data_IF_002182930713
#
_entry.id   IF_002182930713
#
_cell.length_a   1.000
_cell.length_b   1.000
_cell.length_c   1.000
_cell.angle_alpha   90.00
_cell.angle_beta   90.00
_cell.angle_gamma   90.00
#
_symmetry.space_group_name_H-M   'P 1'
#
loop_
_entity.id
_entity.type
_entity.pdbx_description
1 polymer ?
#
# COMPACT_ATOMS: atom_id res chain seq x y z
N UNK A 1 -25.17 -22.62 11.45
CA UNK A 1 -23.99 -23.16 11.80
C UNK A 1 -23.64 -21.43 12.01
N UNK A 2 -24.60 -19.92 11.64
CA UNK A 2 -23.99 -19.04 12.00
C UNK A 2 -24.04 -18.78 13.62
N UNK A 3 -25.12 -19.52 14.41
CA UNK A 3 -25.62 -19.12 15.58
C UNK A 3 -24.29 -19.86 16.87
N UNK A 4 -23.06 -20.55 15.95
CA UNK A 4 -22.38 -20.89 17.35
C UNK A 4 -21.06 -20.35 17.13
N UNK A 5 -20.61 -19.32 16.31
CA UNK A 5 -19.75 -18.31 16.33
C UNK A 5 -19.96 -17.25 17.42
N UNK A 6 -20.69 -16.44 17.08
CA UNK A 6 -21.27 -15.36 18.09
C UNK A 6 -21.89 -15.94 19.68
N UNK A 7 -21.38 -17.11 20.05
CA UNK A 7 -21.02 -17.31 21.65
C UNK A 7 -19.90 -18.04 22.09
N UNK A 8 -18.85 -17.45 21.49
CA UNK A 8 -17.61 -18.26 22.37
C UNK A 8 -16.56 -17.05 22.06
N UNK A 9 -17.33 -15.04 21.51
CA UNK A 9 -16.93 -14.69 21.76
C UNK A 9 -17.09 -13.84 23.46
N UNK A 10 -18.14 -14.38 24.12
CA UNK A 10 -18.46 -14.04 25.30
C UNK A 10 -18.11 -14.24 26.55
N UNK A 11 -16.73 -14.73 26.58
CA UNK A 11 -16.34 -14.86 27.90
C UNK A 11 -15.02 -14.38 28.24
N UNK A 12 -14.52 -13.38 28.68
CA UNK A 12 -13.74 -12.80 29.95
C UNK A 12 -13.31 -11.48 29.91
N UNK A 13 -13.89 -10.68 30.72
CA UNK A 13 -13.93 -9.14 31.32
C UNK A 13 -12.98 -8.65 30.64
N UNK A 14 -14.06 -7.86 29.69
CA UNK A 14 -14.53 -6.50 29.89
C UNK A 14 -15.21 -6.15 30.93
N UNK A 15 -15.08 -4.57 31.67
CA UNK A 15 -15.95 -3.73 32.38
C UNK A 15 -17.02 -3.61 31.00
N UNK A 16 -18.29 -3.45 31.52
CA UNK A 16 -19.11 -3.53 30.48
C UNK A 16 -19.50 -2.75 29.77
N UNK A 17 -18.65 -1.38 29.74
CA UNK A 17 -18.96 -0.13 28.87
C UNK A 17 -18.03 0.33 28.23
N UNK A 18 -16.70 -0.57 27.69
CA UNK A 18 -15.69 0.04 27.32
C UNK A 18 -15.30 -0.41 25.43
N UNK A 19 -16.11 0.48 24.56
CA UNK A 19 -15.49 0.11 23.57
C UNK A 19 -14.43 -0.19 22.90
N UNK A 20 -14.21 -1.14 22.20
CA UNK A 20 -12.67 -1.38 22.07
C UNK A 20 -11.82 -0.54 21.05
N UNK A 21 -10.68 -0.37 21.62
CA UNK A 21 -9.60 0.36 20.88
C UNK A 21 -8.94 0.12 19.72
N UNK A 22 -8.81 0.63 18.88
CA UNK A 22 -7.97 0.10 17.37
C UNK A 22 -6.96 0.84 16.83
N UNK A 23 -5.91 0.66 16.79
CA UNK A 23 -4.66 1.15 16.03
C UNK A 23 -4.31 0.75 14.47
N UNK A 24 -4.72 1.74 13.72
CA UNK A 24 -4.65 1.93 12.35
C UNK A 24 -3.20 2.16 11.54
N UNK A 25 -2.64 1.09 11.10
CA UNK A 25 -1.28 1.88 10.49
C UNK A 25 -0.80 1.26 9.09
N UNK A 26 0.04 2.00 8.46
CA UNK A 26 0.35 1.86 6.99
C UNK A 26 1.58 2.01 7.04
N UNK A 27 2.15 1.70 6.13
CA UNK A 27 3.48 2.17 5.80
C UNK A 27 4.06 3.50 4.95
N UNK A 28 3.08 4.04 4.44
CA UNK A 28 3.29 5.50 4.07
C UNK A 28 2.51 6.61 4.62
N UNK A 29 3.00 7.68 4.67
CA UNK A 29 1.62 9.13 5.18
C UNK A 29 0.71 8.92 3.87
N UNK A 30 0.61 8.90 2.77
CA UNK A 30 -0.34 8.55 1.82
C UNK A 30 -1.50 7.64 2.11
N UNK A 31 -1.03 5.84 2.39
CA UNK A 31 -1.96 5.18 3.11
C UNK A 31 -2.56 5.77 4.04
N UNK A 32 -1.83 6.18 5.31
CA UNK A 32 -2.77 6.74 6.64
C UNK A 32 -3.41 8.04 6.40
N UNK A 33 -3.65 8.66 4.87
CA UNK A 33 -4.29 9.80 5.15
C UNK A 33 -5.27 8.99 4.02
N UNK A 34 -5.39 8.13 3.15
CA UNK A 34 -6.56 7.41 2.82
C UNK A 34 -7.71 6.90 3.69
N UNK A 35 -6.50 6.15 4.69
CA UNK A 35 -7.15 5.56 5.60
C UNK A 35 -8.05 6.54 6.69
N UNK A 36 -7.70 7.79 6.57
CA UNK A 36 -8.38 8.87 7.98
C UNK A 36 -9.58 9.52 6.53
N UNK A 37 -9.19 9.03 5.27
CA UNK A 37 -11.10 9.72 4.34
C UNK A 37 -11.53 8.54 4.45
N UNK A 38 -11.55 7.59 4.69
CA UNK A 38 -12.07 6.73 4.78
C UNK A 38 -13.32 6.41 6.51
N UNK A 39 -12.33 6.82 7.18
CA UNK A 39 -13.03 7.25 8.54
C UNK A 39 -13.64 8.55 8.90
N UNK A 40 -13.65 9.26 8.22
CA UNK A 40 -13.74 10.72 7.67
C UNK A 40 -15.47 10.23 7.09
N UNK A 41 -15.18 9.81 5.69
CA UNK A 41 -16.26 9.51 4.71
C UNK A 41 -17.63 8.99 5.82
N UNK A 42 -16.97 7.77 6.79
CA UNK A 42 -18.03 7.34 7.94
C UNK A 42 -18.27 7.37 9.22
N UNK A 43 -18.07 8.92 9.10
CA UNK A 43 -18.04 9.48 10.48
C UNK A 43 -17.48 8.92 11.45
N UNK A 44 -16.57 8.37 11.20
CA UNK A 44 -15.99 7.74 12.56
C UNK A 44 -14.71 8.31 13.28
N UNK A 45 -14.82 9.04 14.04
CA UNK A 45 -13.66 9.92 15.13
C UNK A 45 -12.45 9.06 15.26
N UNK A 46 -11.24 9.66 14.85
CA UNK A 46 -10.09 8.98 14.98
C UNK A 46 -9.19 10.32 15.14
N UNK A 47 -8.16 9.63 16.25
CA UNK A 47 -6.80 10.63 16.05
C UNK A 47 -5.72 10.53 15.58
N UNK A 48 -5.52 11.38 14.39
CA UNK A 48 -3.76 10.75 14.01
C UNK A 48 -2.44 10.95 14.72
N UNK A 49 -1.73 10.68 14.89
CA UNK A 49 -0.68 10.65 14.98
C UNK A 49 0.50 10.89 14.35
N UNK A 50 1.44 12.43 13.89
CA UNK A 50 2.34 12.58 12.65
C UNK A 50 2.75 13.68 12.61
N UNK A 51 3.23 14.25 11.97
CA UNK A 51 3.59 15.30 11.49
C UNK A 51 2.90 16.18 10.66
N UNK A 52 2.66 17.57 10.97
CA UNK A 52 1.58 18.08 10.09
C UNK A 52 2.69 18.19 8.32
N UNK A 53 3.42 18.74 8.33
CA UNK A 53 4.07 18.40 7.04
C UNK A 53 3.90 17.14 6.27
N UNK A 54 3.69 15.95 6.68
CA UNK A 54 3.58 14.57 5.93
C UNK A 54 1.86 14.10 6.34
N UNK A 55 0.90 15.31 6.51
CA UNK A 55 -0.48 14.87 6.43
C UNK A 55 -0.56 15.37 5.20
N UNK A 56 -1.88 14.67 4.89
CA UNK A 56 -2.44 16.17 3.80
C UNK A 56 -3.14 16.90 4.79
N UNK A 57 -3.14 18.20 3.82
CA UNK A 57 -4.13 19.35 4.91
C UNK A 57 -5.55 19.20 5.25
N UNK A 58 -6.00 18.27 4.34
CA UNK A 58 -7.45 18.55 4.45
C UNK A 58 -7.89 17.27 5.59
N UNK A 59 -6.61 16.66 6.21
CA UNK A 59 -7.09 16.03 7.61
C UNK A 59 -6.08 16.35 8.68
N UNK A 60 -5.28 18.30 8.90
CA UNK A 60 -4.62 18.41 10.00
C UNK A 60 -5.42 18.43 10.94
N UNK A 61 -6.70 18.71 10.94
CA UNK A 61 -7.62 18.38 12.25
C UNK A 61 -8.07 17.26 12.77
N UNK A 62 -7.55 15.96 12.37
CA UNK A 62 -7.04 14.94 12.95
C UNK A 62 -5.97 14.76 13.72
N UNK A 63 -5.56 15.52 13.58
CA UNK A 63 -3.58 15.19 14.24
C UNK A 63 -3.77 15.59 15.65
N UNK A 64 -2.76 14.54 16.44
CA UNK A 64 -3.08 14.96 18.04
C UNK A 64 -2.64 16.43 18.30
N UNK A 65 -2.15 17.13 17.46
CA UNK A 65 -1.82 18.54 18.35
C UNK A 65 -2.35 19.37 17.81
N UNK A 66 -3.47 19.18 16.84
CA UNK A 66 -5.02 20.35 16.50
C UNK A 66 -6.41 19.56 17.75
N UNK A 67 -6.10 18.61 17.83
CA UNK A 67 -6.96 18.59 18.79
C UNK A 67 -7.04 18.90 20.26
N UNK A 68 -5.48 19.43 20.24
CA UNK A 68 -5.06 19.51 21.88
C UNK A 68 -4.90 21.34 21.38
N UNK A 69 -6.12 21.91 22.80
CA UNK A 69 -6.05 23.25 22.84
C UNK A 69 -4.41 23.58 23.75
N UNK A 70 -4.08 25.44 23.20
CA UNK A 70 -2.58 25.87 23.50
C UNK A 70 -2.44 25.98 25.25
N UNK A 71 -3.55 25.71 25.80
CA UNK A 71 -3.44 25.61 27.03
C UNK A 71 -2.95 24.24 27.43
N UNK A 72 -2.74 22.97 26.86
CA UNK A 72 -2.78 21.41 26.81
C UNK A 72 -1.85 21.08 28.01
N UNK A 73 -2.04 20.50 29.10
CA UNK A 73 -1.33 19.62 29.89
C UNK A 73 -0.86 18.97 29.42
N UNK A 74 0.05 17.50 30.37
CA UNK A 74 0.18 16.45 29.74
C UNK A 74 -1.01 15.52 30.54
N UNK A 75 -1.62 15.97 31.12
CA UNK A 75 -2.99 15.33 32.21
C UNK A 75 -3.69 14.93 30.79
N UNK A 76 -4.15 16.28 30.29
CA UNK A 76 -4.91 16.06 28.92
C UNK A 76 -4.50 15.15 27.54
N UNK A 77 -3.26 15.44 27.17
CA UNK A 77 -2.59 14.66 26.38
C UNK A 77 -3.03 13.30 26.50
N UNK A 78 -2.67 12.62 27.87
CA UNK A 78 -3.06 11.86 28.50
C UNK A 78 -4.77 10.79 28.09
N UNK A 79 -5.57 12.17 28.83
CA UNK A 79 -6.53 11.60 28.78
C UNK A 79 -7.06 11.52 27.31
N UNK A 80 -6.99 12.64 26.46
CA UNK A 80 -7.47 12.26 24.76
C UNK A 80 -6.76 11.19 24.26
N UNK A 81 -5.43 10.45 24.63
CA UNK A 81 -5.36 9.42 23.74
C UNK A 81 -6.22 7.96 24.26
N UNK A 82 -5.95 8.18 26.19
CA UNK A 82 -7.22 7.09 26.44
C UNK A 82 -8.57 6.56 25.51
N UNK A 83 -9.06 8.07 25.85
CA UNK A 83 -10.14 8.23 25.10
C UNK A 83 -10.73 7.81 23.61
N UNK A 84 -9.78 8.43 22.77
CA UNK A 84 -9.63 7.71 21.77
C UNK A 84 -9.59 6.25 21.79
N UNK A 85 -10.91 6.26 20.68
CA UNK A 85 -11.38 4.44 20.08
C UNK A 85 -10.49 4.24 19.13
N UNK A 86 -10.46 5.32 18.19
CA UNK A 86 -9.60 4.93 16.94
C UNK A 86 -7.70 5.80 16.68
N UNK A 87 -6.95 5.17 16.43
CA UNK A 87 -5.45 5.82 16.68
C UNK A 87 -5.63 5.20 15.09
N UNK A 88 -4.98 6.50 14.46
CA UNK A 88 -3.69 6.20 12.78
C UNK A 88 -2.37 6.94 12.51
N UNK A 89 -1.86 6.38 12.56
CA UNK A 89 -0.48 6.51 12.73
C UNK A 89 0.43 5.91 11.36
N UNK A 90 1.93 6.13 10.97
CA UNK A 90 2.60 5.31 9.66
C UNK A 90 3.42 3.63 11.19
N UNK A 91 3.68 3.25 10.90
CA UNK A 91 4.36 2.25 11.51
C UNK A 91 5.75 2.56 12.10
N UNK A 92 6.44 3.50 10.96
CA UNK A 92 7.53 4.57 11.76
C UNK A 92 7.19 5.63 12.78
N UNK A 93 6.47 6.36 12.21
CA UNK A 93 5.74 7.42 13.44
C UNK A 93 5.49 6.55 14.87
N UNK A 94 5.27 4.99 14.99
CA UNK A 94 4.67 4.09 16.36
C UNK A 94 5.95 3.84 16.66
N UNK A 95 6.66 3.52 16.02
CA UNK A 95 8.11 2.82 16.93
C UNK A 95 8.90 4.02 16.83
N UNK A 96 8.92 5.13 16.55
CA UNK A 96 9.62 6.26 16.82
C UNK A 96 8.96 7.20 18.61
N UNK A 97 7.75 6.75 18.71
CA UNK A 97 6.68 6.81 20.19
C UNK A 97 5.73 5.65 20.66
N UNK A 98 7.27 4.42 20.52
CA UNK A 98 6.57 3.51 21.47
C UNK A 98 6.47 3.57 22.89
N UNK A 99 6.84 5.12 23.58
CA UNK A 99 6.29 5.20 25.07
C UNK A 99 4.84 5.79 25.21
N UNK A 100 3.81 5.58 24.02
CA UNK A 100 2.58 5.60 23.91
C UNK A 100 1.78 4.45 24.25
N UNK A 101 2.54 3.23 24.04
CA UNK A 101 1.93 2.21 25.04
C UNK A 101 1.87 1.54 25.95
N UNK A 102 2.71 2.71 27.15
CA UNK A 102 3.02 2.87 28.44
C UNK A 102 1.30 3.75 28.56
N UNK A 103 0.67 4.41 28.29
CA UNK A 103 -0.11 5.33 28.28
C UNK A 103 -1.38 4.14 27.74
N UNK A 104 -1.69 3.96 26.51
CA UNK A 104 -2.52 3.09 25.90
C UNK A 104 -2.39 2.41 25.55
N UNK A 105 -3.55 0.71 25.80
CA UNK A 105 -3.23 0.04 25.25
C UNK A 105 -4.43 -0.09 23.75
N UNK A 106 -4.25 -1.68 22.98
CA UNK A 106 -5.22 -1.77 21.74
C UNK A 106 -5.31 -2.80 22.00
N UNK A 107 -6.91 -3.07 21.60
CA UNK A 107 -7.63 -4.56 21.23
C UNK A 107 -7.46 -4.93 20.03
N UNK A 108 -6.87 -3.77 19.23
CA UNK A 108 -7.00 -4.39 17.96
C UNK A 108 -5.99 -3.38 17.30
N UNK A 109 -4.95 -4.54 16.38
CA UNK A 109 -3.88 -3.06 15.67
C UNK A 109 -4.17 -4.39 14.16
N UNK A 110 -4.69 -2.96 13.10
CA UNK A 110 -4.67 -3.05 11.72
C UNK A 110 -3.47 -2.68 10.48
N UNK A 111 -2.54 -3.49 9.90
CA UNK A 111 -1.69 -2.98 9.69
C UNK A 111 -1.80 -3.30 7.93
N UNK A 112 -1.98 -1.93 7.48
CA UNK A 112 -2.06 -2.09 5.67
C UNK A 112 -1.15 -2.16 5.30
N UNK A 113 -0.66 -2.50 3.69
CA UNK A 113 0.52 -2.59 2.97
C UNK A 113 1.77 -3.69 3.48
N UNK A 114 1.36 -4.43 4.85
CA UNK A 114 1.70 -4.96 5.57
C UNK A 114 2.85 -5.33 5.06
N UNK A 115 2.89 -6.30 3.65
CA UNK A 115 3.76 -7.10 3.14
C UNK A 115 4.95 -6.38 2.17
N UNK A 116 4.92 -4.63 2.58
CA UNK A 116 5.92 -3.52 1.93
C UNK A 116 6.50 -3.26 3.71
N UNK A 117 6.24 -4.31 4.64
CA UNK A 117 6.83 -3.76 6.15
C UNK A 117 7.77 -4.92 6.37
N UNK A 118 9.68 -4.82 6.60
CA UNK A 118 9.87 -5.23 6.76
C UNK A 118 10.32 -5.86 8.14
N UNK A 119 10.29 -6.76 8.57
CA UNK A 119 9.86 -7.68 9.61
C UNK A 119 10.23 -6.93 11.16
N UNK A 120 11.56 -7.03 10.91
CA UNK A 120 12.39 -5.73 12.22
C UNK A 120 11.35 -4.35 12.32
N UNK A 121 11.29 -4.06 11.38
CA UNK A 121 10.38 -2.56 11.23
C UNK A 121 8.69 -2.30 12.20
N UNK A 122 8.23 -3.85 12.39
CA UNK A 122 7.26 -4.34 12.82
C UNK A 122 7.13 -4.77 13.86
N UNK A 123 7.78 -6.28 14.57
CA UNK A 123 8.03 -6.90 14.84
C UNK A 123 8.09 -6.49 16.96
N UNK A 124 8.64 -4.92 16.61
CA UNK A 124 8.77 -4.55 18.10
C UNK A 124 7.80 -3.76 18.70
N UNK A 125 6.94 -3.47 17.94
CA UNK A 125 5.90 -2.74 17.99
C UNK A 125 4.74 -4.05 18.03
N UNK A 126 4.58 -4.80 18.05
CA UNK A 126 3.86 -5.95 17.69
C UNK A 126 4.12 -6.51 19.06
N UNK A 127 5.33 -6.94 19.63
CA UNK A 127 5.17 -7.56 20.53
C UNK A 127 5.72 -6.74 21.89
N UNK A 128 5.50 -5.43 21.68
CA UNK A 128 5.64 -4.57 22.95
C UNK A 128 4.52 -4.72 23.99
N UNK A 129 5.39 -4.69 25.48
CA UNK A 129 5.10 -4.69 27.00
C UNK A 129 4.40 -3.95 27.34
N UNK A 130 3.54 -3.79 28.52
CA UNK A 130 3.63 -2.78 29.50
C UNK A 130 3.45 -3.36 30.80
N UNK A 131 4.27 -3.19 31.83
CA UNK A 131 4.02 -4.64 32.85
C UNK A 131 4.19 -6.11 32.27
N UNK A 132 3.34 -6.53 32.71
CA UNK A 132 2.72 -8.22 32.28
C UNK A 132 1.63 -8.37 31.20
N UNK A 133 1.29 -7.18 30.30
CA UNK A 133 0.48 -7.24 29.53
C UNK A 133 1.24 -7.11 27.68
N UNK A 134 0.25 -7.49 27.35
CA UNK A 134 0.91 -6.92 25.70
C UNK A 134 -0.20 -5.64 25.39
N UNK A 135 0.93 -4.82 24.44
CA UNK A 135 0.06 -3.44 24.26
C UNK A 135 -0.85 -3.50 23.31
N UNK A 136 -0.91 -4.57 22.46
CA UNK A 136 -1.51 -4.51 21.44
C UNK A 136 -2.00 -6.44 21.64
N UNK A 137 -3.52 -6.36 21.96
CA UNK A 137 -4.54 -7.83 22.38
C UNK A 137 -4.01 -8.42 20.96
N UNK A 138 -4.14 -8.11 20.06
CA UNK A 138 -4.84 -9.12 18.54
C UNK A 138 -3.84 -7.87 17.05
N UNK A 139 -4.07 -8.45 16.64
CA UNK A 139 -3.66 -7.79 15.32
C UNK A 139 -3.95 -8.64 13.99
N UNK A 140 -4.50 -7.73 12.45
CA UNK A 140 -4.54 -8.26 11.75
C UNK A 140 -3.50 -7.59 10.70
N UNK A 141 -2.95 -8.41 9.78
CA UNK A 141 -1.66 -7.61 8.80
C UNK A 141 -2.87 -7.61 7.19
N UNK A 142 -2.84 -7.04 6.59
CA UNK A 142 -3.41 -6.68 5.08
C UNK A 142 -2.18 -6.40 4.24
N UNK A 143 -2.21 -7.07 3.20
CA UNK A 143 -1.13 -6.94 1.83
C UNK A 143 -0.64 -7.94 1.28
N UNK A 144 -0.08 -7.89 -0.03
CA UNK A 144 -0.26 -8.68 -1.15
C UNK A 144 1.40 -8.91 -1.14
N UNK A 145 1.89 -9.88 -0.72
CA UNK A 145 3.02 -10.49 -1.14
C UNK A 145 3.99 -10.75 -2.19
N UNK A 146 2.80 -10.48 -3.62
CA UNK A 146 2.87 -10.78 -4.79
C UNK A 146 2.87 -9.94 -5.68
N UNK A 147 3.04 -8.60 -5.23
CA UNK A 147 3.41 -7.01 -5.37
C UNK A 147 4.54 -6.70 -4.91
N UNK A 148 5.17 -5.56 -5.00
CA UNK A 148 6.50 -4.96 -4.89
C UNK A 148 6.66 -5.05 -3.55
N UNK A 149 7.89 -5.75 -3.29
CA UNK A 149 8.41 -6.11 -1.95
C UNK A 149 8.68 -5.25 -1.07
N UNK A 150 8.83 -5.29 0.17
CA UNK A 150 9.69 -4.06 0.91
C UNK A 150 10.79 -3.44 0.70
N UNK A 151 11.70 -2.51 0.71
CA UNK A 151 12.75 -1.85 0.24
C UNK A 151 13.88 -2.37 1.10
N UNK A 152 14.55 -2.95 0.95
CA UNK A 152 15.83 -3.61 1.47
C UNK A 152 17.03 -2.78 0.84
N UNK A 153 17.82 -2.14 2.14
CA UNK A 153 19.18 -1.22 2.28
C UNK A 153 20.19 -2.14 2.25
N UNK A 154 20.51 -3.05 2.78
CA UNK A 154 21.50 -3.82 2.50
C UNK A 154 21.21 -5.18 1.60
N UNK A 155 22.44 -5.19 0.86
CA UNK A 155 22.59 -6.54 0.10
C UNK A 155 22.61 -7.89 1.09
N UNK A 156 22.03 -8.66 0.16
CA UNK A 156 21.96 -10.64 0.67
C UNK A 156 23.11 -11.06 1.43
N UNK A 157 23.97 -10.60 2.28
CA UNK A 157 25.19 -11.16 2.86
C UNK A 157 24.80 -11.93 4.21
N UNK A 158 23.53 -11.64 4.39
CA UNK A 158 23.20 -12.81 5.37
C UNK A 158 21.98 -13.98 5.03
N UNK A 159 22.71 -14.42 3.87
CA UNK A 159 22.28 -16.46 4.26
C UNK A 159 23.10 -16.69 4.86
N UNK A 160 21.92 -17.05 5.56
CA UNK A 160 22.41 -17.51 7.28
C UNK A 160 22.32 -19.20 6.67
N UNK A 161 23.45 -19.24 6.36
CA UNK A 161 23.46 -20.79 6.09
C UNK A 161 23.86 -21.78 6.98
N UNK A 162 24.35 -21.34 8.52
CA UNK A 162 24.77 -21.85 9.79
C UNK A 162 23.15 -21.76 11.07
N UNK A 163 22.32 -21.73 10.01
CA UNK A 163 21.34 -20.86 11.27
C UNK A 163 20.91 -22.03 11.44
N UNK A 164 20.43 -21.71 13.16
CA UNK A 164 19.61 -22.09 14.33
C UNK A 164 18.37 -22.66 13.67
N UNK A 165 18.39 -23.90 13.87
CA UNK A 165 17.07 -24.80 13.65
C UNK A 165 15.80 -24.10 13.99
N UNK A 166 15.64 -23.70 15.03
CA UNK A 166 15.02 -22.94 15.45
C UNK A 166 14.53 -21.59 14.48
N UNK A 167 15.00 -20.96 14.10
CA UNK A 167 14.60 -19.81 12.95
C UNK A 167 14.26 -20.33 11.94
N UNK A 168 14.87 -21.70 11.50
CA UNK A 168 14.67 -21.58 10.39
C UNK A 168 12.79 -22.31 10.02
N UNK A 169 12.40 -23.41 11.52
CA UNK A 169 11.38 -23.65 11.95
C UNK A 169 10.27 -22.72 11.89
N UNK A 170 10.26 -21.72 12.24
CA UNK A 170 9.35 -20.15 12.16
C UNK A 170 10.04 -19.80 10.76
N UNK A 171 10.07 -20.15 9.32
CA UNK A 171 10.81 -19.61 8.62
C UNK A 171 11.27 -18.22 8.50
N UNK A 172 12.16 -17.77 9.31
CA UNK A 172 12.79 -16.89 9.28
C UNK A 172 14.09 -17.37 8.87
N UNK A 173 13.91 -17.02 7.71
CA UNK A 173 15.08 -17.31 6.65
C UNK A 173 16.07 -15.78 6.45
N UNK A 174 15.58 -14.72 6.51
CA UNK A 174 16.19 -13.25 5.86
C UNK A 174 15.33 -12.02 6.66
N UNK A 175 15.83 -11.29 7.48
CA UNK A 175 15.66 -10.14 7.53
C UNK A 175 14.84 -9.09 6.33
N UNK A 176 15.20 -9.89 5.34
CA UNK A 176 14.60 -8.95 4.09
C UNK A 176 13.23 -9.52 3.47
N UNK A 177 12.73 -10.42 4.29
CA UNK A 177 11.26 -10.46 4.09
C UNK A 177 10.27 -9.55 4.92
N UNK A 178 9.26 -9.68 4.98
CA UNK A 178 7.68 -8.94 5.68
C UNK A 178 7.55 -9.86 6.73
N UNK A 179 7.07 -9.71 7.64
CA UNK A 179 6.31 -10.25 8.84
C UNK A 179 5.33 -11.28 8.00
N UNK A 180 4.18 -10.82 7.30
CA UNK A 180 3.19 -10.78 6.17
C UNK A 180 3.48 -12.05 6.04
N UNK A 181 4.17 -12.18 4.93
CA UNK A 181 4.79 -13.20 4.17
C UNK A 181 5.28 -14.44 4.34
N UNK A 182 6.62 -14.16 6.15
CA UNK A 182 6.82 -15.28 6.74
C UNK A 182 5.84 -16.29 7.22
N UNK A 183 4.68 -15.11 7.81
CA UNK A 183 3.58 -15.99 8.65
C UNK A 183 2.78 -16.83 7.69
N UNK A 184 2.51 -16.10 6.60
CA UNK A 184 1.48 -16.68 5.78
C UNK A 184 2.42 -18.05 5.24
N UNK A 185 3.61 -18.31 5.06
CA UNK A 185 4.23 -19.21 4.81
C UNK A 185 4.20 -20.42 5.54
N UNK A 186 4.33 -19.87 6.92
CA UNK A 186 4.45 -20.96 8.38
C UNK A 186 2.85 -21.28 8.16
N UNK A 187 2.32 -20.61 8.15
CA UNK A 187 0.76 -21.73 8.34
C UNK A 187 0.45 -22.66 7.27
N UNK A 188 0.50 -21.95 6.07
CA UNK A 188 0.74 -22.48 4.69
C UNK A 188 1.62 -24.00 5.01
N UNK A 189 2.67 -23.60 5.26
CA UNK A 189 2.98 -24.96 5.56
C UNK A 189 2.72 -26.09 6.76
N UNK A 190 2.18 -25.24 7.60
CA UNK A 190 1.58 -26.28 8.41
C UNK A 190 0.05 -26.81 8.41
N UNK A 191 -0.38 -26.20 7.33
CA UNK A 191 -1.60 -26.72 6.71
C UNK A 191 -2.80 -26.09 7.33
N UNK A 192 -2.60 -24.99 8.47
CA UNK A 192 -3.44 -24.05 8.78
C UNK A 192 -4.18 -23.15 7.91
N UNK A 193 -5.56 -23.08 7.67
CA UNK A 193 -6.15 -21.67 7.02
C UNK A 193 -6.58 -20.66 8.22
N UNK A 194 -6.91 -21.26 9.36
CA UNK A 194 -8.19 -20.32 9.86
C UNK A 194 -7.72 -19.16 10.03
N UNK A 195 -6.40 -18.48 10.01
CA UNK A 195 -5.75 -17.80 9.76
C UNK A 195 -5.16 -16.55 8.79
N UNK A 196 -5.40 -17.20 7.69
CA UNK A 196 -4.99 -16.62 6.08
C UNK A 196 -6.82 -16.32 5.68
N UNK A 197 -7.18 -15.00 5.62
CA UNK A 197 -7.99 -14.84 4.68
C UNK A 197 -7.25 -14.20 3.38
N UNK A 198 -8.29 -14.54 2.41
CA UNK A 198 -8.06 -14.11 0.65
C UNK A 198 -9.11 -13.54 0.07
N UNK A 199 -9.06 -11.96 -0.35
CA UNK A 199 -9.73 -11.54 -1.11
C UNK A 199 -9.78 -11.60 -2.62
N UNK A 200 -10.76 -12.17 -3.30
CA UNK A 200 -10.68 -12.66 -4.99
C UNK A 200 -11.31 -11.47 -5.62
N UNK A 201 -12.00 -10.30 -5.10
CA UNK A 201 -12.50 -8.92 -6.26
C UNK A 201 -11.41 -8.72 -5.80
N UNK A 202 -10.95 -7.72 -7.16
CA UNK A 202 -10.75 -6.38 -7.20
C UNK A 202 -11.41 -5.21 -7.97
N UNK A 203 -11.27 -4.37 -7.97
CA UNK A 203 -12.00 -3.18 -8.52
C UNK A 203 -11.31 -2.01 -9.14
N UNK A 204 -10.22 -2.14 -8.91
CA UNK A 204 -9.18 -1.26 -10.05
C UNK A 204 -9.14 -1.79 -11.47
N UNK A 205 -8.89 -2.49 -12.01
CA UNK A 205 -8.56 -3.02 -12.90
C UNK A 205 -9.55 -3.39 -13.91
N UNK A 206 -10.12 -3.00 -15.50
CA UNK A 206 -10.31 -3.82 -16.49
C UNK A 206 -9.85 -5.09 -16.12
N UNK A 207 -10.87 -6.31 -16.96
CA UNK A 207 -11.14 -7.64 -16.87
C UNK A 207 -9.40 -8.00 -18.02
N UNK A 208 -9.08 -7.18 -19.27
CA UNK A 208 -8.18 -7.31 -19.49
C UNK A 208 -6.63 -7.27 -19.59
N UNK A 209 -6.83 -6.20 -18.28
CA UNK A 209 -5.52 -5.47 -17.69
C UNK A 209 -5.53 -6.22 -16.27
N UNK A 210 -6.61 -7.09 -15.50
CA UNK A 210 -6.28 -7.80 -14.53
C UNK A 210 -6.04 -9.76 -15.27
N UNK A 211 -6.06 -10.14 -16.42
CA UNK A 211 -5.67 -11.34 -17.02
C UNK A 211 -4.52 -11.37 -16.91
N UNK A 212 -3.53 -10.38 -16.95
CA UNK A 212 -2.15 -10.76 -17.66
C UNK A 212 -1.52 -11.09 -16.17
N UNK A 213 -1.97 -10.10 -14.78
CA UNK A 213 -1.45 -10.95 -13.43
C UNK A 213 -1.97 -11.58 -13.01
N UNK A 214 -3.55 -12.21 -13.23
CA UNK A 214 -4.12 -12.95 -13.01
C UNK A 214 -3.07 -14.65 -13.43
N UNK A 215 -2.70 -14.69 -14.70
CA UNK A 215 -1.87 -15.70 -15.68
C UNK A 215 -1.03 -15.55 -15.09
N UNK A 216 0.22 -14.53 -14.03
CA UNK A 216 1.43 -14.52 -13.93
C UNK A 216 1.63 -14.97 -12.57
N UNK A 217 0.61 -14.19 -11.47
CA UNK A 217 0.74 -13.67 -10.22
C UNK A 217 0.00 -14.47 -9.45
N UNK A 218 -1.54 -14.77 -9.78
CA UNK A 218 -2.16 -15.21 -9.32
C UNK A 218 -2.96 -16.04 -9.76
N UNK A 219 -2.47 -17.05 -10.30
CA UNK A 219 -3.30 -17.98 -10.89
C UNK A 219 -4.18 -19.32 -9.78
N UNK A 220 -3.23 -18.83 -8.86
CA UNK A 220 -4.10 -19.50 -7.57
C UNK A 220 -5.74 -19.32 -6.91
N UNK A 221 -4.81 -17.70 -7.38
CA UNK A 221 -6.19 -16.72 -6.20
C UNK A 221 -7.37 -16.25 -7.16
N UNK A 222 -7.00 -16.19 -8.51
CA UNK A 222 -7.89 -15.85 -9.79
C UNK A 222 -8.92 -14.90 -9.52
N UNK A 223 -8.19 -13.15 -9.27
CA UNK A 223 -8.89 -12.17 -9.04
C UNK A 223 -9.88 -11.73 -10.00
N UNK A 224 -11.09 -11.63 -9.54
CA UNK A 224 -12.09 -11.46 -9.98
C UNK A 224 -12.56 -10.06 -10.45
N UNK A 225 -13.33 -9.32 -11.25
CA UNK A 225 -13.37 -8.17 -11.16
C UNK A 225 -14.88 -7.95 -10.26
N UNK A 226 -15.01 -6.70 -9.61
CA UNK A 226 -16.22 -6.26 -9.28
C UNK A 226 -16.42 -5.28 -10.65
N UNK A 227 -18.09 -5.59 -10.55
CA UNK A 227 -18.57 -5.26 -12.24
C UNK A 227 -18.95 -3.61 -11.82
N UNK A 228 -17.73 -2.91 -11.57
CA UNK A 228 -17.98 -1.19 -11.86
C UNK A 228 -18.01 -0.74 -13.07
N UNK A 229 -18.40 0.57 -13.79
CA UNK A 229 -18.73 0.53 -14.76
C UNK A 229 -17.47 0.72 -15.34
N UNK A 230 -16.17 1.51 -15.29
CA UNK A 230 -14.86 1.80 -15.33
C UNK A 230 -14.15 -0.03 -16.16
N UNK A 231 -14.94 -1.05 -15.36
CA UNK A 231 -14.63 -2.28 -15.67
C UNK A 231 -15.41 -3.17 -16.36
N UNK A 232 -16.49 -2.42 -16.70
CA UNK A 232 -17.61 -3.29 -17.81
C UNK A 232 -17.38 -2.31 -19.32
N UNK A 233 -16.65 -1.21 -19.26
CA UNK A 233 -16.30 -0.66 -20.36
C UNK A 233 -15.75 -1.64 -21.67
N UNK A 234 -16.84 -0.95 -22.58
CA UNK A 234 -16.09 -2.17 -23.79
C UNK A 234 -15.10 -1.55 -25.08
N UNK A 235 -15.64 -0.30 -25.12
CA UNK A 235 -14.53 0.52 -26.13
C UNK A 235 -13.80 1.60 -25.54
N UNK A 236 -12.58 1.80 -25.77
CA UNK A 236 -11.87 2.89 -25.81
C UNK A 236 -12.23 4.17 -26.50
N UNK A 237 -12.29 4.90 -25.68
CA UNK A 237 -12.59 6.50 -25.85
C UNK A 237 -11.68 7.08 -27.24
N UNK A 238 -11.34 6.46 -27.84
CA UNK A 238 -10.42 6.92 -28.97
C UNK A 238 -11.03 7.55 -29.93
N UNK A 239 -10.57 8.26 -30.95
CA UNK A 239 -10.86 8.62 -32.19
C UNK A 239 -10.91 7.42 -33.23
N UNK A 240 -11.90 7.82 -34.08
CA UNK A 240 -12.17 7.00 -35.25
C UNK A 240 -10.91 6.20 -36.00
N UNK A 241 -10.20 7.55 -36.79
CA UNK A 241 -9.11 7.96 -37.51
C UNK A 241 -7.81 7.35 -37.15
N UNK A 242 -7.60 5.85 -37.44
CA UNK A 242 -6.16 5.46 -36.97
C UNK A 242 -4.93 6.16 -38.35
N UNK A 243 -3.53 6.72 -38.13
CA UNK A 243 -2.62 6.71 -39.31
C UNK A 243 -1.74 5.82 -39.28
N UNK A 244 -1.74 4.79 -38.53
CA UNK A 244 -0.63 3.51 -38.64
C UNK A 244 -1.11 2.46 -37.82
N UNK A 245 -0.29 1.31 -38.01
CA UNK A 245 -0.42 0.05 -37.26
C UNK A 245 -0.33 0.18 -35.66
N UNK A 246 0.34 1.16 -35.11
CA UNK A 246 0.53 1.50 -33.83
C UNK A 246 -0.75 1.94 -33.21
N UNK A 247 -1.50 2.94 -34.15
CA UNK A 247 -2.75 3.55 -33.42
C UNK A 247 -3.74 2.54 -33.61
N UNK A 248 -3.57 1.39 -34.55
CA UNK A 248 -4.75 0.26 -34.26
C UNK A 248 -4.39 -0.81 -33.26
N UNK A 249 -3.12 -0.54 -32.97
CA UNK A 249 -2.64 -1.48 -31.52
C UNK A 249 -3.06 -0.98 -30.37
N UNK A 250 -3.11 0.45 -30.76
CA UNK A 250 -3.64 1.38 -29.03
C UNK A 250 -5.02 1.53 -28.86
N UNK A 251 -5.80 1.30 -30.02
CA UNK A 251 -7.44 0.96 -30.27
C UNK A 251 -8.13 -0.20 -29.58
N UNK A 252 -7.30 -1.44 -30.40
CA UNK A 252 -7.47 -2.43 -30.28
C UNK A 252 -7.32 -3.32 -28.98
N UNK A 253 -6.50 -2.86 -27.74
CA UNK A 253 -5.84 -3.46 -27.05
C UNK A 253 -5.50 -2.31 -25.78
N UNK A 254 -5.95 -3.01 -24.26
CA UNK A 254 -5.66 -2.47 -23.06
C UNK A 254 -4.80 -2.58 -22.77
N UNK A 255 -3.91 -3.71 -22.79
CA UNK A 255 -2.31 -4.56 -22.30
C UNK A 255 -1.52 -4.38 -23.79
N UNK A 256 -0.58 -3.31 -23.29
CA UNK A 256 0.33 -3.56 -24.69
C UNK A 256 1.86 -4.03 -23.94
N UNK A 257 3.13 -4.63 -24.65
CA UNK A 257 3.65 -4.82 -24.09
C UNK A 257 5.00 -4.48 -25.37
N UNK A 258 5.69 -3.33 -25.02
CA UNK A 258 6.41 -2.61 -26.43
C UNK A 258 8.07 -2.83 -25.80
N UNK A 259 8.78 -4.16 -26.65
CA UNK A 259 9.89 -4.16 -25.88
C UNK A 259 11.04 -3.10 -26.62
N UNK A 260 11.83 -2.41 -25.90
CA UNK A 260 13.31 -1.70 -26.46
C UNK A 260 14.30 -2.54 -26.12
N UNK A 261 15.14 -1.65 -27.27
CA UNK A 261 16.37 -1.90 -26.93
C UNK A 261 17.44 -1.07 -25.97
N UNK A 262 18.10 -2.06 -25.34
CA UNK A 262 19.32 -0.93 -24.26
C UNK A 262 19.80 -0.36 -25.40
N UNK A 263 20.23 0.81 -24.50
CA UNK A 263 21.06 2.04 -25.23
C UNK A 263 22.15 2.14 -24.43
N UNK A 264 23.35 1.70 -25.43
CA UNK A 264 24.35 1.83 -24.16
C UNK A 264 24.80 3.18 -25.36
N UNK A 265 24.99 4.34 -24.42
CA UNK A 265 25.96 5.96 -24.85
C UNK A 265 26.60 5.38 -23.82
N UNK A 266 27.96 5.94 -24.42
CA UNK A 266 29.28 6.25 -23.67
C UNK A 266 28.91 8.04 -23.45
N UNK A 267 28.80 8.36 -22.48
CA UNK A 267 28.56 9.45 -21.29
C UNK A 267 27.38 9.12 -20.42
N UNK A 268 26.06 8.26 -21.04
CA UNK A 268 24.90 8.30 -20.21
C UNK A 268 25.03 7.26 -19.24
N UNK A 269 24.63 7.62 -17.95
CA UNK A 269 24.10 6.73 -16.70
C UNK A 269 23.21 5.11 -17.28
N UNK A 270 23.70 3.82 -17.08
CA UNK A 270 22.99 2.98 -17.11
C UNK A 270 21.39 2.81 -16.69
N UNK A 271 21.02 3.91 -15.92
CA UNK A 271 19.92 4.11 -15.87
C UNK A 271 19.16 5.09 -16.75
N UNK A 272 19.37 5.25 -17.85
CA UNK A 272 18.89 6.22 -18.72
C UNK A 272 18.92 5.30 -20.18
N UNK A 273 17.78 5.07 -20.65
CA UNK A 273 17.30 4.88 -22.41
C UNK A 273 16.73 5.80 -22.65
N UNK A 274 17.44 6.62 -23.45
CA UNK A 274 16.64 7.09 -24.82
C UNK A 274 16.03 6.82 -25.68
N UNK A 275 15.99 5.26 -26.03
CA UNK A 275 15.04 4.87 -26.89
C UNK A 275 13.53 4.83 -26.25
N UNK A 276 13.68 4.21 -24.96
CA UNK A 276 12.35 4.39 -23.98
C UNK A 276 11.82 5.44 -24.09
N UNK A 277 12.62 6.91 -23.36
CA UNK A 277 11.98 7.77 -23.48
C UNK A 277 11.67 8.35 -25.29
N UNK A 278 11.69 8.32 -26.23
CA UNK A 278 11.21 8.25 -27.47
C UNK A 278 9.84 7.70 -27.58
N UNK A 279 9.62 6.51 -27.10
CA UNK A 279 8.41 5.45 -27.23
C UNK A 279 7.44 5.69 -26.26
N UNK A 280 7.88 6.12 -24.92
CA UNK A 280 7.12 6.72 -24.75
C UNK A 280 6.76 8.34 -25.04
N UNK A 281 7.41 9.62 -25.36
CA UNK A 281 6.97 10.60 -26.30
C UNK A 281 6.13 10.55 -27.28
N UNK A 282 6.39 9.37 -28.31
CA UNK A 282 5.42 8.75 -29.38
C UNK A 282 4.37 8.53 -29.11
N UNK A 283 3.96 7.57 -28.36
CA UNK A 283 2.75 7.25 -27.92
C UNK A 283 2.31 8.52 -27.06
N UNK A 284 2.48 9.17 -25.79
CA UNK A 284 2.19 10.23 -25.57
C UNK A 284 1.52 11.10 -26.98
N UNK A 285 2.31 11.59 -27.60
CA UNK A 285 1.70 12.14 -29.16
C UNK A 285 0.46 11.95 -29.47
N UNK A 286 0.65 10.34 -29.65
CA UNK A 286 -0.60 9.43 -30.38
C UNK A 286 -2.14 9.62 -29.51
N UNK A 287 -1.58 9.87 -27.93
CA UNK A 287 -3.04 9.17 -27.04
C UNK A 287 -3.29 10.86 -27.23
N UNK A 288 -2.48 11.61 -27.45
CA UNK A 288 -3.08 13.51 -27.40
C UNK A 288 -3.92 13.44 -28.62
N UNK A 289 -3.43 13.18 -29.56
CA UNK A 289 -4.45 13.10 -30.87
C UNK A 289 -5.57 12.30 -30.82
N UNK A 290 -5.89 11.07 -30.52
CA UNK A 290 -6.73 10.08 -30.19
C UNK A 290 -7.70 10.62 -29.40
N UNK A 291 -7.63 11.64 -28.19
CA UNK A 291 -7.95 11.94 -27.38
C UNK A 291 -8.80 13.43 -27.60
N UNK A 292 -8.34 14.22 -28.63
CA UNK A 292 -8.47 15.29 -28.65
C UNK A 292 -8.57 15.65 -27.79
N UNK A 293 -9.97 16.69 -27.61
CA UNK A 293 -10.36 17.75 -26.88
C UNK A 293 -11.01 16.74 -25.46
N UNK A 294 -10.57 15.72 -25.19
CA UNK A 294 -10.99 14.94 -24.14
C UNK A 294 -9.68 14.66 -23.49
N UNK A 295 -8.71 15.30 -24.16
CA UNK A 295 -7.06 15.06 -22.91
C UNK A 295 -6.81 15.77 -21.90
N UNK A 296 -6.66 15.38 -20.65
CA UNK A 296 -6.54 16.54 -19.75
C UNK A 296 -4.85 15.77 -19.16
N UNK A 297 -3.84 16.91 -19.49
CA UNK A 297 -3.08 16.32 -19.19
C UNK A 297 -2.28 15.74 -17.56
N UNK A 298 -3.35 16.47 -16.68
CA UNK A 298 -3.07 15.71 -15.25
C UNK A 298 -4.20 14.64 -14.84
N UNK A 299 -5.04 14.21 -16.05
CA UNK A 299 -5.44 12.46 -15.37
C UNK A 299 -5.68 12.01 -16.73
N UNK A 300 -5.79 12.10 -18.36
CA UNK A 300 -5.59 11.23 -19.43
C UNK A 300 -4.36 10.50 -19.42
N UNK A 301 -3.39 10.32 -18.69
CA UNK A 301 -1.73 9.56 -19.07
C UNK A 301 -1.25 10.16 -17.69
N UNK A 302 -0.40 8.35 -17.36
CA UNK A 302 0.09 8.26 -16.51
C UNK A 302 1.40 7.93 -16.50
N UNK A 303 2.72 8.13 -16.28
CA UNK A 303 3.90 7.32 -16.60
C UNK A 303 4.57 7.38 -15.41
N UNK A 304 5.23 5.83 -15.36
CA UNK A 304 5.39 5.46 -14.23
C UNK A 304 6.90 5.07 -14.12
N UNK A 305 7.55 5.72 -13.27
CA UNK A 305 9.60 5.50 -14.00
C UNK A 305 10.31 5.00 -12.85
N UNK A 306 11.05 4.01 -12.87
CA UNK A 306 11.68 3.92 -11.44
C UNK A 306 12.87 4.45 -11.14
N UNK A 307 13.35 5.51 -12.19
CA UNK A 307 14.49 6.05 -12.14
C UNK A 307 14.62 7.36 -12.24
N UNK A 308 14.86 8.36 -11.35
CA UNK A 308 14.76 9.51 -11.41
C UNK A 308 15.71 10.16 -12.40
N UNK A 309 16.99 9.90 -13.19
CA UNK A 309 17.28 10.43 -14.34
C UNK A 309 16.64 9.86 -15.31
N UNK A 310 16.01 8.72 -15.59
CA UNK A 310 15.18 8.37 -16.39
C UNK A 310 13.94 9.20 -16.67
N UNK A 311 13.32 9.43 -15.47
CA UNK A 311 12.50 10.68 -15.65
C UNK A 311 12.40 12.19 -15.80
N UNK A 312 13.72 12.56 -15.95
CA UNK A 312 14.41 14.14 -16.46
C UNK A 312 14.42 13.98 -17.87
N UNK A 313 15.14 12.65 -18.50
CA UNK A 313 15.16 12.24 -19.58
C UNK A 313 13.94 12.60 -20.45
N UNK A 314 12.72 11.49 -19.73
CA UNK A 314 11.32 11.34 -20.37
C UNK A 314 11.01 13.31 -20.59
N UNK A 315 11.16 13.54 -19.15
CA UNK A 315 10.38 15.31 -18.95
C UNK A 315 10.72 15.95 -20.46
N UNK A 316 12.32 16.11 -20.68
CA UNK A 316 13.05 16.61 -21.40
C UNK A 316 12.33 16.21 -23.38
N UNK A 317 11.83 15.06 -23.40
CA UNK A 317 11.48 14.86 -24.67
C UNK A 317 10.00 15.16 -24.73
N UNK A 318 9.32 15.22 -23.55
CA UNK A 318 8.16 15.54 -23.62
C UNK A 318 7.97 17.33 -23.66
N UNK A 319 8.44 17.81 -23.17
CA UNK A 319 8.70 19.31 -23.39
C UNK A 319 8.87 19.71 -24.58
N UNK A 320 9.86 19.00 -25.47
CA UNK A 320 9.54 19.16 -26.95
C UNK A 320 8.35 19.01 -27.82
N UNK A 321 7.34 18.21 -26.98
CA UNK A 321 6.00 18.51 -27.81
C UNK A 321 5.38 19.29 -27.59
N UNK A 322 5.42 20.24 -26.81
CA UNK A 322 4.89 21.20 -26.34
C UNK A 322 2.87 21.17 -25.99
N UNK A 323 2.51 19.82 -26.01
CA UNK A 323 1.19 19.37 -25.65
C UNK A 323 0.80 19.55 -23.94
N UNK A 324 1.59 20.27 -22.80
CA UNK A 324 1.50 20.00 -21.86
C UNK A 324 1.58 21.68 -21.05
N UNK A 325 1.59 22.66 -22.15
CA UNK A 325 1.00 24.13 -21.67
C UNK A 325 0.05 24.33 -21.69
#
# INVERSE_FOLDING_TARGET
EHNKLSETINTQHSTPNSQPSILLLAYTNRAVDEICNMLTENELDHIRIGNEFSCDPKYSDHLLKEVLDDNTTLNSIKSTLVDARVVVATTSTMNSNATLFNIKHFDLAIIDEASQILEPNIIGLLSTRHAERHAIKRFILIGDHKQLPAVVQQQDTLETEETNTFLKNIHLLSCANSLFERLILTERTAGRTDFIGTLHKQGRMHPDIADFANRKFYAREQLECVPLAHQLEQTLAYNETSEDETDDLLKAHRMIFIPSKPCRQLNISEKVNTEEARIITDLLRRLHRQLGNNFDPQKSVGVIVPYRNQIAMIRKEIEKLGILE
#
